data_IF_649365441322
#
_entry.id   IF_649365441322
#
_cell.length_a   1.000
_cell.length_b   1.000
_cell.length_c   1.000
_cell.angle_alpha   90.00
_cell.angle_beta   90.00
_cell.angle_gamma   90.00
#
_symmetry.space_group_name_H-M   'P 1'
#
loop_
_entity.id
_entity.type
_entity.pdbx_description
1 polymer ?
#
# COMPACT_ATOMS: atom_id res chain seq x y z
N UNK A 1 26.79 23.88 -9.79
CA UNK A 1 26.48 22.78 -10.70
C UNK A 1 25.73 21.59 -9.87
N UNK A 2 24.61 21.99 -9.46
CA UNK A 2 23.82 20.97 -8.93
C UNK A 2 22.18 21.08 -9.64
N UNK A 3 21.99 20.59 -10.67
CA UNK A 3 20.78 20.29 -11.03
C UNK A 3 20.29 18.99 -10.34
N UNK A 4 18.96 19.64 -9.32
CA UNK A 4 17.92 18.95 -8.86
C UNK A 4 17.01 18.31 -9.80
N UNK A 5 17.38 16.78 -10.02
CA UNK A 5 16.80 16.00 -11.07
C UNK A 5 15.06 15.61 -9.99
N UNK A 6 14.61 16.55 -11.28
CA UNK A 6 12.92 15.86 -11.07
C UNK A 6 13.01 14.70 -10.92
N UNK A 7 12.62 14.00 -10.08
CA UNK A 7 12.65 12.71 -9.80
C UNK A 7 10.80 12.84 -10.05
N UNK A 8 10.24 12.40 -11.29
CA UNK A 8 9.32 12.45 -12.26
C UNK A 8 8.06 10.86 -11.36
N UNK A 9 7.40 11.19 -10.14
CA UNK A 9 7.04 9.69 -9.76
C UNK A 9 6.45 8.91 -10.87
N UNK A 10 6.88 8.41 -11.06
CA UNK A 10 6.42 6.73 -12.21
C UNK A 10 5.29 6.10 -11.77
N UNK A 11 4.29 6.67 -12.07
CA UNK A 11 2.67 6.41 -11.64
C UNK A 11 2.59 4.89 -11.98
N UNK A 12 3.26 3.69 -11.05
CA UNK A 12 3.57 2.76 -11.27
C UNK A 12 1.62 2.14 -11.34
N UNK A 13 0.66 2.33 -11.96
CA UNK A 13 -0.70 1.43 -12.56
C UNK A 13 -0.84 -0.49 -12.01
N UNK A 14 -0.87 -0.62 -11.68
CA UNK A 14 -1.10 -2.05 -11.69
C UNK A 14 -2.45 -3.03 -12.09
N UNK A 15 -2.43 -3.42 -13.48
CA UNK A 15 -3.31 -3.64 -14.26
C UNK A 15 -4.20 -4.47 -13.13
N UNK A 16 -5.36 -4.39 -13.77
CA UNK A 16 -6.48 -5.02 -13.05
C UNK A 16 -6.47 -6.55 -13.27
N UNK A 17 -5.65 -6.88 -14.06
CA UNK A 17 -5.67 -8.29 -14.54
C UNK A 17 -3.86 -9.06 -12.69
N UNK A 18 -3.40 -7.86 -12.76
CA UNK A 18 -2.12 -8.54 -11.65
C UNK A 18 -2.67 -8.30 -10.38
N UNK A 19 -3.98 -7.38 -10.14
CA UNK A 19 -4.65 -7.45 -8.84
C UNK A 19 -5.94 -8.83 -8.67
N UNK A 20 -6.39 -9.31 -9.72
CA UNK A 20 -7.23 -10.41 -10.10
C UNK A 20 -5.85 -11.87 -9.62
N UNK A 21 -4.70 -11.73 -9.92
CA UNK A 21 -4.06 -12.59 -9.71
C UNK A 21 -3.05 -12.30 -8.34
N UNK A 22 -3.45 -11.58 -7.85
CA UNK A 22 -3.08 -11.18 -6.11
C UNK A 22 -4.18 -11.90 -5.77
N UNK A 23 -5.12 -11.45 -5.73
CA UNK A 23 -6.18 -12.11 -4.71
C UNK A 23 -6.40 -13.91 -4.83
N UNK A 24 -6.52 -14.40 -6.55
CA UNK A 24 -6.24 -15.45 -6.59
C UNK A 24 -5.09 -16.86 -5.99
N UNK A 25 -4.09 -16.31 -5.88
CA UNK A 25 -2.45 -16.22 -5.80
C UNK A 25 -2.74 -16.37 -3.74
N UNK A 26 -3.60 -15.78 -2.97
CA UNK A 26 -3.78 -15.40 -1.59
C UNK A 26 -5.00 -16.48 -1.28
N UNK A 27 -5.64 -16.64 -2.22
CA UNK A 27 -6.95 -17.35 -1.96
C UNK A 27 -6.62 -18.83 -1.72
N UNK A 28 -6.09 -19.59 -3.00
CA UNK A 28 -4.94 -20.82 -3.03
C UNK A 28 -3.98 -20.99 -1.65
N UNK A 29 -3.10 -20.13 -1.63
CA UNK A 29 -2.50 -19.98 -0.07
C UNK A 29 -3.46 -19.70 0.96
N UNK A 30 -3.79 -19.80 0.99
CA UNK A 30 -4.78 -19.25 2.44
C UNK A 30 -5.91 -20.89 2.33
N UNK A 31 -6.20 -21.76 1.28
CA UNK A 31 -6.72 -22.98 1.55
C UNK A 31 -5.84 -23.68 1.52
N UNK A 32 -4.57 -23.87 0.70
CA UNK A 32 -3.64 -24.76 1.28
C UNK A 32 -3.21 -24.69 2.58
N UNK A 33 -3.30 -23.26 3.69
CA UNK A 33 -2.87 -23.42 4.80
C UNK A 33 -4.03 -24.35 5.84
N UNK A 34 -5.45 -24.22 5.27
CA UNK A 34 -6.14 -24.49 6.25
C UNK A 34 -6.14 -25.78 5.96
N UNK A 35 -6.34 -26.53 4.49
CA UNK A 35 -5.86 -27.87 4.28
C UNK A 35 -4.60 -28.80 5.31
N UNK A 36 -3.50 -27.76 5.39
CA UNK A 36 -2.19 -27.98 6.10
C UNK A 36 -2.82 -28.36 7.57
N UNK A 37 -3.54 -27.05 7.87
CA UNK A 37 -4.08 -27.51 9.59
C UNK A 37 -5.10 -28.75 9.90
N UNK A 38 -5.75 -28.84 8.65
CA UNK A 38 -6.71 -29.95 9.13
C UNK A 38 -6.03 -31.26 9.10
N UNK A 39 -5.21 -31.97 7.73
CA UNK A 39 -4.55 -32.63 7.91
C UNK A 39 -3.26 -32.93 8.87
N UNK A 40 -3.14 -32.24 9.90
CA UNK A 40 -2.40 -32.51 10.71
C UNK A 40 -2.75 -33.08 11.91
N UNK A 41 -1.45 -34.31 12.25
CA UNK A 41 -1.98 -35.17 13.39
C UNK A 41 -1.92 -34.41 14.79
N UNK A 42 -2.69 -33.66 15.19
CA UNK A 42 -2.26 -33.07 16.43
C UNK A 42 -3.67 -33.11 17.30
N UNK A 43 -3.57 -33.03 18.28
CA UNK A 43 -5.05 -31.91 19.45
C UNK A 43 -5.86 -31.15 18.52
N UNK A 44 -7.25 -31.41 18.66
CA UNK A 44 -7.92 -30.35 18.10
C UNK A 44 -7.80 -28.78 18.83
N UNK A 45 -7.25 -29.06 20.04
CA UNK A 45 -6.61 -27.66 20.45
C UNK A 45 -5.63 -26.83 20.28
N UNK A 46 -4.95 -27.63 19.59
CA UNK A 46 -3.30 -26.96 18.75
C UNK A 46 -4.27 -26.65 17.38
N UNK A 47 -4.77 -27.30 16.40
CA UNK A 47 -5.55 -26.91 15.09
C UNK A 47 -6.16 -25.77 15.74
N UNK A 48 -7.59 -25.55 16.50
CA UNK A 48 -7.81 -24.34 16.88
C UNK A 48 -6.98 -23.02 17.30
N UNK A 49 -6.29 -22.87 18.14
CA UNK A 49 -5.05 -22.54 17.90
C UNK A 49 -4.31 -21.68 16.69
N UNK A 50 -3.88 -22.69 16.27
CA UNK A 50 -3.29 -22.09 14.88
C UNK A 50 -4.03 -21.18 13.32
N UNK A 51 -5.22 -22.13 13.81
CA UNK A 51 -6.65 -21.45 12.78
C UNK A 51 -6.60 -20.19 13.44
N UNK A 52 -6.68 -19.80 14.68
CA UNK A 52 -7.03 -18.34 15.09
C UNK A 52 -5.50 -17.26 15.03
N UNK A 53 -5.19 -17.70 15.48
CA UNK A 53 -3.59 -17.24 14.57
C UNK A 53 -3.05 -16.89 13.70
N UNK A 54 -3.38 -17.73 12.41
CA UNK A 54 -3.36 -17.09 10.86
C UNK A 54 -4.39 -16.32 10.40
N UNK A 55 -5.86 -16.55 11.33
CA UNK A 55 -6.60 -15.64 11.41
C UNK A 55 -6.14 -13.98 11.12
N UNK A 56 -5.84 -14.39 12.54
CA UNK A 56 -5.40 -12.80 13.31
C UNK A 56 -4.21 -12.27 12.51
N UNK A 57 -3.35 -12.97 12.25
CA UNK A 57 -2.44 -12.50 11.64
C UNK A 57 -2.60 -12.39 10.38
N UNK A 58 -3.03 -12.55 9.39
CA UNK A 58 -4.07 -12.43 8.17
C UNK A 58 -4.33 -10.77 8.18
N UNK A 59 -5.57 -11.10 8.85
CA UNK A 59 -5.95 -9.27 9.35
C UNK A 59 -4.99 -8.34 9.64
N UNK A 60 -4.51 -8.80 10.37
CA UNK A 60 -2.95 -7.66 11.01
C UNK A 60 -2.85 -7.21 9.98
N UNK A 61 -2.22 -8.21 9.02
CA UNK A 61 -1.05 -7.77 7.89
C UNK A 61 -1.84 -6.55 6.73
N UNK A 62 -3.44 -7.10 6.42
CA UNK A 62 -3.96 -6.61 5.62
C UNK A 62 -4.01 -5.14 6.31
N UNK A 63 -4.67 -5.00 8.01
CA UNK A 63 -4.70 -3.48 8.20
C UNK A 63 -3.66 -2.60 8.44
N UNK A 64 -2.32 -3.45 8.83
CA UNK A 64 -1.11 -2.68 8.62
C UNK A 64 -0.51 -1.96 7.54
N UNK A 65 -1.11 -3.35 5.96
CA UNK A 65 -1.20 -2.77 4.66
C UNK A 65 -1.93 -1.51 4.56
N UNK A 66 -3.05 -1.60 4.57
CA UNK A 66 -4.04 -0.80 4.37
C UNK A 66 -3.62 1.05 5.39
N UNK A 67 -2.86 0.83 6.69
CA UNK A 67 -2.49 2.32 7.11
C UNK A 67 -0.85 2.55 6.38
N UNK A 68 -0.27 1.86 5.80
CA UNK A 68 0.94 2.59 5.11
C UNK A 68 0.75 2.96 3.64
N UNK A 69 -0.38 2.13 2.95
CA UNK A 69 -0.94 2.83 1.54
C UNK A 69 -1.70 4.17 2.05
N UNK A 70 -2.17 4.05 2.99
CA UNK A 70 -3.32 5.29 3.52
C UNK A 70 -2.15 6.24 3.52
N UNK A 71 -1.21 6.35 4.40
CA UNK A 71 0.24 6.89 4.52
C UNK A 71 1.10 7.41 3.62
N UNK A 72 1.19 6.44 2.43
CA UNK A 72 1.87 6.85 1.30
C UNK A 72 0.97 7.85 0.19
N UNK A 73 -0.69 7.47 0.59
CA UNK A 73 -1.58 8.36 -0.07
C UNK A 73 -1.40 9.76 0.28
N UNK A 74 -1.69 9.66 1.73
CA UNK A 74 -1.90 10.91 2.37
C UNK A 74 -0.34 11.79 1.62
N UNK A 75 0.65 11.09 1.77
CA UNK A 75 2.24 12.21 1.88
C UNK A 75 1.93 12.70 -0.24
N UNK A 76 1.89 11.96 -0.52
CA UNK A 76 1.49 12.52 -2.29
C UNK A 76 0.71 13.97 -2.54
N UNK A 77 -1.15 13.93 -1.74
CA UNK A 77 -1.99 14.26 -1.64
C UNK A 77 -1.47 16.11 -1.25
N UNK A 78 -0.69 16.20 -0.01
CA UNK A 78 -0.11 16.89 0.73
C UNK A 78 0.84 18.06 0.10
N UNK A 79 1.74 16.93 -0.80
CA UNK A 79 2.67 17.53 -1.65
C UNK A 79 2.09 18.38 -3.00
N UNK A 80 1.10 17.70 -3.45
CA UNK A 80 0.68 18.44 -4.58
C UNK A 80 -0.38 19.26 -3.65
N UNK A 81 -0.77 19.85 -2.96
CA UNK A 81 -1.72 20.94 -2.23
C UNK A 81 0.07 21.96 -2.27
N UNK A 82 1.21 22.03 -1.70
CA UNK A 82 1.92 22.48 -1.19
C UNK A 82 2.77 23.25 -3.08
N UNK A 83 2.35 22.24 -3.78
CA UNK A 83 2.84 22.70 -5.31
C UNK A 83 1.93 23.62 -5.28
N UNK A 84 0.73 23.59 -5.68
CA UNK A 84 -0.46 24.28 -6.10
C UNK A 84 -0.44 25.45 -5.52
N UNK A 85 0.18 25.87 -3.94
CA UNK A 85 -0.11 26.94 -3.52
C UNK A 85 1.22 28.01 -3.28
N UNK A 86 2.12 27.24 -4.29
CA UNK A 86 3.31 27.97 -4.10
C UNK A 86 3.37 28.15 -5.47
N UNK A 87 3.07 27.87 -6.42
CA UNK A 87 2.30 28.15 -7.79
C UNK A 87 1.89 29.46 -7.97
N UNK A 88 0.75 29.77 -6.72
CA UNK A 88 -0.27 30.81 -6.71
C UNK A 88 0.31 31.83 -6.08
N UNK A 89 1.22 31.22 -5.35
CA UNK A 89 2.15 32.52 -4.61
C UNK A 89 2.93 33.14 -5.33
N UNK A 90 3.74 32.34 -5.97
CA UNK A 90 4.86 32.93 -7.40
C UNK A 90 3.62 33.72 -7.97
N UNK A 91 2.86 33.09 -8.43
CA UNK A 91 2.02 34.33 -9.79
C UNK A 91 1.61 34.93 -9.18
N UNK A 92 0.76 35.48 -7.81
CA UNK A 92 0.84 36.86 -7.41
C UNK A 92 1.57 37.21 -6.78
N UNK A 93 3.12 36.64 -6.45
CA UNK A 93 4.11 37.98 -6.50
C UNK A 93 5.31 37.62 -7.48
N UNK A 94 4.77 38.22 -9.01
CA UNK A 94 5.51 38.38 -9.91
C UNK A 94 6.96 39.01 -9.85
N UNK A 95 8.09 38.71 -9.26
CA UNK A 95 8.81 39.74 -9.05
C UNK A 95 9.82 39.95 -10.32
N UNK A 96 9.04 39.11 -11.80
CA UNK A 96 10.07 39.83 -12.99
C UNK A 96 9.16 41.14 -13.71
N UNK A 97 8.23 41.29 -13.23
CA UNK A 97 7.41 42.20 -14.18
C UNK A 97 8.21 44.29 -13.95
N UNK A 98 9.51 44.07 -12.97
CA UNK A 98 9.90 45.16 -12.63
C UNK A 98 11.60 45.50 -13.13
N UNK A 99 11.59 44.21 -14.42
CA UNK A 99 12.53 44.54 -15.26
C UNK A 99 12.45 44.72 -16.45
#
# INVERSE_FOLDING_TARGET
>A
MLFSMSDTPVKHQSTVAFYGQAVASFSIAMAATAVGIYQLDTNAWVRAFLAIAVLYLVTSAFTLAKVIRDRQEAGQLISRVDQARLEKLLAEHDPFEKI
#
